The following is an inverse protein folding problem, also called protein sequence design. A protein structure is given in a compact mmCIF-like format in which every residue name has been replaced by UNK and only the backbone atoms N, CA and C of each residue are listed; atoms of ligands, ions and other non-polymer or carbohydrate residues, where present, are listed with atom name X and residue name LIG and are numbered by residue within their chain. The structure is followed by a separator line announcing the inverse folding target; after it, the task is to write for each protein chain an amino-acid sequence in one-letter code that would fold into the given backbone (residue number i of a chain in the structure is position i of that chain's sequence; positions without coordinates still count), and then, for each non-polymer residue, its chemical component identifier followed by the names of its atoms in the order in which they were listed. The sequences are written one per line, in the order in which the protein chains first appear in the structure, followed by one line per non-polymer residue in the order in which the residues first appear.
data_IF_978505914841
#
_entry.id   IF_978505914841
#
_cell.length_a   1.000
_cell.length_b   1.000
_cell.length_c   1.000
_cell.angle_alpha   90.00
_cell.angle_beta   90.00
_cell.angle_gamma   90.00
#
_symmetry.space_group_name_H-M   'P 1'
#
loop_
_entity.id
_entity.type
_entity.pdbx_description
1 polymer ?
#
# COMPACT_ATOMS: atom_id res chain seq x y z
N UNK A 1 -19.30 -42.82 -12.98
CA UNK A 1 -18.88 -42.04 -13.64
C UNK A 1 -19.51 -41.54 -14.52
N UNK A 2 -20.33 -40.23 -14.86
CA UNK A 2 -21.15 -39.13 -16.26
C UNK A 2 -20.14 -38.11 -16.12
N UNK A 3 -20.42 -37.80 -18.11
CA UNK A 3 -19.13 -36.88 -18.26
C UNK A 3 -19.72 -35.35 -17.84
N UNK A 4 -18.82 -34.56 -17.27
CA UNK A 4 -19.17 -33.31 -17.12
C UNK A 4 -19.20 -32.44 -18.92
N UNK A 5 -20.51 -31.76 -18.86
CA UNK A 5 -20.98 -31.03 -19.60
C UNK A 5 -20.11 -29.47 -19.54
N UNK A 6 -19.40 -29.04 -20.32
CA UNK A 6 -18.77 -27.72 -19.79
C UNK A 6 -20.08 -26.47 -19.80
N UNK A 7 -19.98 -25.81 -19.51
CA UNK A 7 -20.84 -24.54 -19.73
C UNK A 7 -20.01 -23.20 -19.67
N UNK A 8 -19.24 -22.79 -20.48
CA UNK A 8 -19.30 -20.98 -20.56
C UNK A 8 -18.51 -21.12 -22.06
N UNK A 9 -19.22 -20.85 -23.59
CA UNK A 9 -18.61 -20.21 -24.20
C UNK A 9 -20.09 -18.62 -24.11
N UNK A 10 -20.08 -17.56 -23.32
CA UNK A 10 -20.56 -16.89 -23.76
C UNK A 10 -19.41 -15.83 -22.91
N UNK A 11 -18.74 -15.38 -24.00
CA UNK A 11 -17.87 -14.10 -23.80
C UNK A 11 -19.08 -12.94 -24.39
N UNK A 12 -19.34 -12.08 -23.09
CA UNK A 12 -19.90 -10.81 -23.31
C UNK A 12 -18.48 -10.21 -23.07
N UNK A 13 -18.41 -9.25 -23.77
CA UNK A 13 -17.40 -8.01 -23.67
C UNK A 13 -17.67 -7.81 -22.21
N UNK A 14 -16.75 -8.38 -20.90
CA UNK A 14 -16.77 -7.37 -19.47
C UNK A 14 -16.62 -5.93 -19.57
N UNK A 15 -17.82 -5.58 -19.49
CA UNK A 15 -17.97 -3.91 -19.08
C UNK A 15 -16.01 -3.90 -18.45
N UNK A 16 -15.30 -3.17 -19.05
CA UNK A 16 -13.68 -3.31 -18.88
C UNK A 16 -13.67 -1.59 -19.10
N UNK A 17 -13.80 -0.82 -17.04
CA UNK A 17 -13.07 -0.23 -16.78
C UNK A 17 -11.64 0.27 -17.12
N UNK A 18 -11.73 1.31 -18.26
CA UNK A 18 -10.81 1.98 -19.17
C UNK A 18 -10.35 3.30 -18.32
N UNK A 19 -9.20 3.08 -18.18
CA UNK A 19 -8.67 4.33 -17.38
C UNK A 19 -8.70 5.12 -19.02
N UNK A 20 -8.77 6.69 -18.66
CA UNK A 20 -8.29 7.95 -19.99
C UNK A 20 -6.99 7.19 -20.52
N UNK A 21 -6.44 7.43 -20.04
CA UNK A 21 -4.58 7.35 -20.27
C UNK A 21 -4.43 6.05 -20.98
N UNK A 22 -5.14 5.21 -20.90
CA UNK A 22 -4.97 4.10 -21.51
C UNK A 22 -5.52 3.83 -22.84
N UNK A 23 -6.20 4.87 -23.62
CA UNK A 23 -6.82 4.86 -24.97
C UNK A 23 -5.91 4.64 -25.88
N UNK A 24 -4.87 4.77 -26.12
CA UNK A 24 -4.13 4.35 -27.44
C UNK A 24 -3.89 3.19 -26.92
N UNK A 25 -3.73 2.38 -25.96
CA UNK A 25 -3.22 1.26 -25.70
C UNK A 25 -4.60 0.45 -26.17
N UNK A 26 -6.21 0.68 -25.43
CA UNK A 26 -7.04 0.10 -26.03
C UNK A 26 -7.46 0.32 -27.82
N UNK A 27 -6.88 1.14 -28.36
CA UNK A 27 -6.90 1.14 -30.19
C UNK A 27 -6.08 0.83 -30.88
N UNK A 28 -4.91 0.53 -30.19
CA UNK A 28 -3.84 -0.72 -30.28
C UNK A 28 -4.21 -2.24 -30.17
N UNK A 29 -4.85 -2.42 -29.15
CA UNK A 29 -5.23 -3.66 -29.11
C UNK A 29 -6.65 -4.31 -29.75
N UNK A 30 -7.65 -2.84 -30.00
CA UNK A 30 -8.67 -3.20 -31.19
C UNK A 30 -8.00 -3.87 -32.75
N UNK A 31 -6.86 -2.95 -33.14
CA UNK A 31 -6.22 -3.00 -33.95
C UNK A 31 -5.44 -4.30 -34.53
N UNK A 32 -5.25 -4.49 -33.37
CA UNK A 32 -4.53 -6.27 -33.12
C UNK A 32 -5.52 -7.81 -33.43
N UNK A 33 -6.59 -7.19 -32.40
CA UNK A 33 -7.66 -7.94 -32.56
C UNK A 33 -8.58 -8.41 -34.51
N UNK A 34 -8.64 -7.01 -34.79
CA UNK A 34 -8.80 -6.91 -36.79
C UNK A 34 -8.13 -7.90 -37.09
N UNK A 35 -6.71 -7.81 -37.17
CA UNK A 35 -5.54 -8.66 -37.91
C UNK A 35 -5.47 -10.16 -37.66
N UNK A 36 -5.13 -9.91 -36.44
CA UNK A 36 -6.02 -11.62 -35.62
C UNK A 36 -6.97 -11.92 -36.27
N UNK A 37 -8.22 -11.91 -36.60
CA UNK A 37 -9.13 -12.12 -37.12
C UNK A 37 -9.18 -12.14 -38.31
N UNK A 38 -8.74 -11.13 -39.33
CA UNK A 38 -8.20 -11.76 -40.73
C UNK A 38 -6.88 -12.71 -40.62
N UNK A 39 -6.38 -13.11 -39.79
CA UNK A 39 -5.67 -14.23 -39.87
C UNK A 39 -6.46 -15.52 -39.94
N UNK A 40 -7.43 -15.29 -38.97
CA UNK A 40 -8.00 -16.67 -38.73
C UNK A 40 -8.75 -16.69 -39.99
N UNK A 41 -9.44 -15.76 -40.69
CA UNK A 41 -10.02 -15.76 -42.08
C UNK A 41 -9.01 -16.13 -43.45
N UNK A 42 -7.36 -15.92 -43.17
CA UNK A 42 -7.23 -15.66 -44.18
C UNK A 42 -7.01 -17.10 -45.05
N UNK A 43 -7.06 -17.57 -46.56
CA UNK A 43 -6.77 -19.00 -47.01
C UNK A 43 -5.57 -18.49 -47.93
N UNK A 44 -4.86 -19.38 -47.70
CA UNK A 44 -3.52 -19.29 -48.42
C UNK A 44 -2.27 -18.84 -47.57
N UNK A 45 -0.94 -19.42 -47.82
CA UNK A 45 0.07 -19.97 -47.31
C UNK A 45 0.74 -18.33 -46.83
N UNK A 46 0.91 -17.38 -48.77
CA UNK A 46 1.32 -15.64 -48.54
C UNK A 46 1.11 -14.72 -47.75
N UNK A 47 -0.50 -15.09 -47.92
CA UNK A 47 -1.16 -14.19 -47.19
C UNK A 47 -1.32 -14.36 -45.29
N UNK A 48 -1.38 -15.50 -45.00
CA UNK A 48 -1.07 -15.47 -43.79
C UNK A 48 0.74 -15.33 -43.36
N UNK A 49 1.11 -15.52 -43.68
CA UNK A 49 2.48 -15.04 -43.62
C UNK A 49 2.73 -13.62 -43.35
N UNK A 50 2.19 -12.50 -44.39
CA UNK A 50 2.24 -11.45 -44.27
C UNK A 50 1.56 -10.78 -43.02
N UNK A 51 0.21 -11.19 -42.87
CA UNK A 51 -0.53 -11.03 -41.47
C UNK A 51 0.01 -11.49 -40.33
N UNK A 52 1.23 -12.45 -40.65
CA UNK A 52 1.94 -13.12 -39.39
C UNK A 52 3.16 -11.97 -38.64
N UNK A 53 3.70 -11.70 -39.78
CA UNK A 53 4.76 -10.75 -39.37
C UNK A 53 4.39 -9.32 -38.97
N UNK A 54 3.10 -8.61 -39.30
CA UNK A 54 2.02 -7.70 -39.00
C UNK A 54 1.48 -7.66 -37.21
N UNK A 55 0.83 -9.06 -37.29
CA UNK A 55 0.67 -9.31 -35.67
C UNK A 55 1.44 -9.38 -34.85
N UNK A 56 2.86 -9.89 -35.23
CA UNK A 56 4.63 -10.03 -34.49
C UNK A 56 4.81 -8.40 -33.94
N UNK A 57 4.66 -7.16 -35.03
CA UNK A 57 4.89 -5.89 -35.26
C UNK A 57 4.41 -5.20 -34.53
N UNK A 58 3.04 -5.03 -34.24
CA UNK A 58 2.17 -4.58 -33.52
C UNK A 58 1.77 -5.20 -32.09
N UNK A 59 2.34 -6.35 -31.81
CA UNK A 59 2.60 -6.89 -30.34
C UNK A 59 3.70 -6.41 -30.07
N UNK A 60 4.54 -6.26 -30.50
CA UNK A 60 6.17 -5.45 -29.53
C UNK A 60 5.54 -4.10 -29.96
N UNK A 61 5.07 -3.41 -30.38
CA UNK A 61 4.71 -2.05 -30.54
C UNK A 61 3.71 -1.62 -29.56
N UNK A 62 2.55 -2.29 -29.08
CA UNK A 62 1.98 -2.48 -28.02
C UNK A 62 2.58 -2.96 -26.34
N UNK A 63 3.38 -3.52 -26.32
CA UNK A 63 4.44 -4.10 -25.33
C UNK A 63 5.20 -2.79 -24.63
N UNK A 64 5.79 -1.79 -25.81
CA UNK A 64 6.62 -0.79 -25.74
C UNK A 64 5.80 0.63 -25.52
N UNK A 65 4.22 0.82 -26.00
CA UNK A 65 3.68 1.62 -25.69
C UNK A 65 3.09 1.57 -24.27
N UNK A 66 2.71 0.00 -23.77
CA UNK A 66 2.13 0.02 -22.41
C UNK A 66 3.43 0.15 -21.49
N UNK A 67 4.51 -0.22 -21.65
CA UNK A 67 5.66 0.27 -20.84
C UNK A 67 6.00 1.72 -21.05
N UNK A 68 6.01 2.43 -22.02
CA UNK A 68 6.48 3.95 -22.48
C UNK A 68 4.69 5.20 -21.62
N UNK A 69 3.52 4.64 -21.60
CA UNK A 69 2.59 4.96 -20.45
C UNK A 69 2.72 4.65 -19.25
N UNK A 70 2.91 3.46 -18.51
CA UNK A 70 3.03 3.69 -17.61
C UNK A 70 4.03 3.52 -16.79
N UNK A 71 5.40 4.12 -17.54
CA UNK A 71 6.63 4.46 -16.90
C UNK A 71 6.99 5.89 -16.14
N UNK A 72 5.39 6.78 -16.88
CA UNK A 72 5.45 8.35 -17.09
C UNK A 72 3.91 8.30 -16.51
N UNK A 73 3.04 7.88 -15.39
CA UNK A 73 2.16 7.99 -15.04
C UNK A 73 2.33 9.02 -13.91
N UNK A 74 1.41 9.79 -13.67
CA UNK A 74 1.40 11.14 -13.09
C UNK A 74 0.56 10.25 -11.77
N UNK A 75 1.46 11.29 -10.24
CA UNK A 75 0.84 10.38 -9.35
C UNK A 75 -0.92 10.07 -9.21
N UNK A 76 -1.32 10.90 -9.64
CA UNK A 76 -3.00 10.95 -10.08
C UNK A 76 -3.45 9.37 -11.08
N UNK A 77 -2.88 9.56 -11.97
CA UNK A 77 -2.91 8.25 -12.89
C UNK A 77 -2.37 6.90 -11.92
N UNK A 78 -1.20 6.87 -11.30
CA UNK A 78 -1.02 5.88 -10.27
C UNK A 78 -1.82 5.26 -9.19
N UNK A 79 -2.35 6.27 -8.54
CA UNK A 79 -3.80 6.43 -7.76
C UNK A 79 -5.13 5.46 -8.79
N UNK A 80 -5.07 6.01 -9.61
CA UNK A 80 -6.17 5.64 -10.82
C UNK A 80 -5.93 3.84 -11.24
N UNK A 81 -4.25 3.17 -11.22
CA UNK A 81 -4.40 1.84 -11.20
C UNK A 81 -4.01 1.27 -10.33
N UNK A 82 -3.87 1.97 -9.02
CA UNK A 82 -4.12 1.08 -7.53
C UNK A 82 -5.31 0.65 -7.32
N UNK A 83 -6.57 1.86 -7.78
CA UNK A 83 -7.37 1.42 -7.49
C UNK A 83 -8.66 0.80 -8.77
N UNK A 84 -7.76 0.06 -9.51
CA UNK A 84 -8.43 -0.28 -10.76
C UNK A 84 -9.35 -1.35 -10.27
N UNK A 85 -10.12 -2.12 -11.18
CA UNK A 85 -11.41 -3.24 -10.15
C UNK A 85 -10.78 -4.46 -10.62
N UNK A 86 -9.83 -4.65 -11.51
CA UNK A 86 -8.87 -5.45 -11.79
C UNK A 86 -8.16 -5.50 -11.04
N UNK A 87 -7.17 -4.88 -10.33
CA UNK A 87 -6.20 -5.22 -9.69
C UNK A 87 -6.20 -6.32 -8.76
N UNK A 88 -5.44 -7.37 -8.75
CA UNK A 88 -5.23 -8.50 -8.06
C UNK A 88 -5.41 -7.65 -6.67
N UNK A 89 -5.90 -8.60 -5.23
CA UNK A 89 -6.51 -8.55 -4.13
C UNK A 89 -5.29 -9.84 -3.44
N UNK A 90 -5.52 -9.85 -2.42
CA UNK A 90 -4.58 -10.06 -1.43
C UNK A 90 -5.14 -12.11 -1.32
N UNK A 91 -6.59 -12.56 -1.73
CA UNK A 91 -6.73 -13.85 -2.00
C UNK A 91 -6.28 -13.97 -3.98
N UNK A 92 -6.24 -13.19 -4.40
CA UNK A 92 -5.58 -13.42 -5.40
C UNK A 92 -4.23 -13.82 -5.36
N UNK A 93 -3.40 -13.16 -4.63
CA UNK A 93 -2.01 -13.40 -4.89
C UNK A 93 -1.88 -14.79 -3.93
N UNK A 94 -2.92 -15.02 -2.71
CA UNK A 94 -2.85 -16.16 -2.12
C UNK A 94 -2.92 -17.50 -2.51
N UNK A 95 -3.47 -17.79 -3.92
CA UNK A 95 -4.08 -18.45 -4.79
C UNK A 95 -2.84 -18.48 -5.71
N UNK A 96 -2.31 -17.81 -6.41
CA UNK A 96 -0.93 -17.48 -7.06
C UNK A 96 0.49 -17.89 -6.83
N UNK A 97 0.84 -17.87 -5.27
CA UNK A 97 1.54 -17.57 -4.69
C UNK A 97 2.21 -18.80 -3.43
N UNK A 98 0.88 -19.09 -2.97
CA UNK A 98 0.98 -19.75 -1.79
C UNK A 98 0.51 -21.12 -2.06
N UNK A 99 1.19 -21.95 -1.57
CA UNK A 99 0.50 -23.64 -0.96
C UNK A 99 -0.22 -23.69 0.23
N UNK A 100 -1.50 -24.39 0.04
CA UNK A 100 -1.76 -24.98 1.54
C UNK A 100 -2.42 -24.10 2.43
N UNK A 101 -2.91 -22.83 1.99
CA UNK A 101 -3.86 -22.03 2.77
C UNK A 101 -4.58 -22.65 3.64
N UNK A 102 -4.27 -22.17 4.86
CA UNK A 102 -4.99 -22.53 5.49
C UNK A 102 -5.65 -21.29 6.44
N UNK A 103 -6.80 -21.02 6.11
CA UNK A 103 -7.58 -19.39 6.99
C UNK A 103 -7.97 -19.57 8.27
N UNK A 104 -7.33 -18.92 9.11
CA UNK A 104 -8.06 -18.23 10.64
C UNK A 104 -8.78 -17.49 11.10
N UNK A 105 -10.13 -17.85 11.10
CA UNK A 105 -10.91 -16.47 11.67
C UNK A 105 -11.24 -16.30 13.31
N UNK A 106 -11.30 -14.85 12.92
CA UNK A 106 -12.12 -14.44 14.54
C UNK A 106 -11.11 -13.36 15.22
N UNK A 107 -11.17 -12.91 15.86
CA UNK A 107 -10.34 -12.05 16.91
C UNK A 107 -10.97 -12.57 18.46
N UNK A 108 -11.47 -13.77 18.74
CA UNK A 108 -11.96 -13.81 20.16
C UNK A 108 -12.38 -13.30 21.44
N UNK A 109 -13.05 -11.78 20.70
CA UNK A 109 -13.74 -10.87 21.43
C UNK A 109 -14.87 -10.54 21.08
N UNK A 110 -15.14 -10.17 19.72
CA UNK A 110 -15.98 -9.54 19.16
C UNK A 110 -16.72 -10.09 17.93
N UNK A 111 -15.80 -10.71 17.01
CA UNK A 111 -15.81 -11.15 15.20
C UNK A 111 -14.68 -11.66 14.59
N UNK A 112 -15.36 -12.21 13.59
CA UNK A 112 -14.66 -12.55 12.61
C UNK A 112 -14.64 -11.07 11.78
N UNK A 113 -13.75 -10.39 10.98
CA UNK A 113 -13.72 -9.12 9.65
C UNK A 113 -13.54 -9.59 8.66
N UNK A 114 -14.22 -9.64 7.52
CA UNK A 114 -13.84 -9.96 6.13
C UNK A 114 -12.93 -9.17 5.70
N UNK A 115 -12.59 -7.95 6.02
CA UNK A 115 -11.82 -6.86 5.27
C UNK A 115 -9.89 -7.40 5.89
N UNK A 116 -10.13 -8.10 6.76
CA UNK A 116 -8.68 -8.96 6.79
C UNK A 116 -8.60 -10.47 6.39
N UNK A 117 -7.87 -11.25 6.16
CA UNK A 117 -7.85 -12.10 5.78
C UNK A 117 -6.44 -12.55 6.72
N UNK A 118 -6.64 -13.63 6.99
CA UNK A 118 -5.41 -14.32 8.29
C UNK A 118 -5.16 -16.06 7.68
N UNK A 119 -4.11 -16.38 7.77
CA UNK A 119 -3.68 -17.83 8.20
C UNK A 119 -2.57 -18.52 7.70
N UNK A 120 -2.51 -19.98 7.78
CA UNK A 120 -1.10 -20.21 7.50
C UNK A 120 -1.16 -20.57 6.12
N UNK A 121 0.46 -20.72 5.70
CA UNK A 121 0.51 -20.80 4.25
C UNK A 121 1.97 -21.51 3.91
N UNK A 122 1.80 -22.04 2.66
CA UNK A 122 3.19 -22.32 2.32
C UNK A 122 4.03 -20.93 1.33
N UNK A 123 5.28 -20.36 1.25
CA UNK A 123 5.96 -19.93 0.31
C UNK A 123 6.79 -20.80 0.17
N UNK A 124 6.92 -21.85 -0.88
CA UNK A 124 7.54 -23.30 -1.20
C UNK A 124 7.90 -23.48 -0.33
N UNK A 125 9.04 -23.74 0.12
CA UNK A 125 9.37 -24.51 1.63
C UNK A 125 9.21 -24.27 2.92
N UNK A 126 8.84 -22.91 3.22
CA UNK A 126 8.80 -21.73 4.37
C UNK A 126 7.41 -21.83 4.69
N UNK A 127 7.25 -22.66 5.60
CA UNK A 127 5.92 -22.06 6.50
C UNK A 127 5.85 -20.58 6.55
N UNK A 128 4.69 -20.29 6.29
CA UNK A 128 4.56 -18.58 7.08
C UNK A 128 3.02 -18.69 7.54
N UNK A 129 2.79 -17.14 8.56
CA UNK A 129 1.44 -16.63 8.60
C UNK A 129 1.19 -15.51 7.79
N UNK A 130 -0.14 -15.65 6.84
CA UNK A 130 -0.17 -14.58 6.25
C UNK A 130 -1.30 -13.60 6.87
N UNK A 131 -0.97 -12.18 6.85
CA UNK A 131 -2.29 -11.19 7.46
C UNK A 131 -2.05 -10.39 6.04
N UNK A 132 -3.52 -10.30 5.29
CA UNK A 132 -3.75 -9.14 4.24
C UNK A 132 -4.86 -9.00 4.41
N UNK A 133 -5.39 -7.32 3.76
CA UNK A 133 -6.51 -6.60 3.38
C UNK A 133 -7.21 -7.19 2.24
N UNK A 134 -8.88 -7.36 2.49
CA UNK A 134 -8.84 -7.56 1.35
C UNK A 134 -10.58 -6.76 0.73
N UNK A 135 -11.16 -6.80 -0.41
CA UNK A 135 -11.56 -5.45 -0.86
C UNK A 135 -12.90 -6.41 -1.39
N UNK A 136 -12.72 -7.09 -1.81
CA UNK A 136 -13.83 -8.03 -2.79
C UNK A 136 -13.90 -7.57 -3.75
N UNK A 137 -14.14 -8.44 -4.53
CA UNK A 137 -14.50 -8.29 -6.28
C UNK A 137 -15.63 -7.83 -6.70
N UNK A 138 -16.99 -8.18 -6.10
CA UNK A 138 -18.51 -7.96 -7.11
C UNK A 138 -19.13 -7.33 -5.72
N UNK A 139 -20.40 -6.17 -5.60
CA UNK A 139 -21.05 -5.22 -5.00
C UNK A 139 -21.40 -6.18 -3.11
N UNK A 140 -20.99 -7.47 -3.40
CA UNK A 140 -21.98 -8.18 -2.17
C UNK A 140 -20.94 -8.38 -1.92
N UNK A 141 -19.78 -8.96 -2.13
CA UNK A 141 -18.15 -9.23 -1.58
C UNK A 141 -17.79 -7.90 -0.66
N UNK A 142 -17.68 -6.90 -1.70
CA UNK A 142 -17.31 -5.50 -1.11
C UNK A 142 -18.13 -4.97 -0.24
N UNK A 143 -19.18 -5.07 -0.08
CA UNK A 143 -20.35 -4.74 1.14
C UNK A 143 -19.98 -5.58 2.39
N UNK A 144 -19.55 -6.89 2.04
CA UNK A 144 -19.21 -8.03 3.42
C UNK A 144 -17.93 -7.26 3.69
N UNK A 145 -16.81 -6.94 2.98
CA UNK A 145 -15.27 -6.65 3.24
C UNK A 145 -15.18 -5.12 3.49
N UNK A 146 -16.12 -4.50 3.52
CA UNK A 146 -16.31 -2.91 3.63
C UNK A 146 -15.37 -2.34 2.76
N UNK A 147 -15.50 -2.99 1.37
CA UNK A 147 -14.43 -2.07 0.75
C UNK A 147 -12.70 -2.39 1.29
N UNK A 148 -12.15 -2.83 1.86
CA UNK A 148 -11.32 -3.44 2.74
C UNK A 148 -10.67 -2.24 3.71
N UNK A 149 -11.71 -1.85 4.56
CA UNK A 149 -11.65 -1.03 5.50
C UNK A 149 -11.82 -1.92 6.44
N UNK A 150 -10.87 -1.97 7.08
CA UNK A 150 -10.97 -3.21 8.43
C UNK A 150 -11.71 -2.46 9.48
N UNK A 151 -12.61 -3.08 10.74
CA UNK A 151 -13.37 -2.74 11.79
C UNK A 151 -11.79 -2.92 12.40
N UNK A 152 -12.16 -2.77 14.29
CA UNK A 152 -10.99 -2.71 15.54
C UNK A 152 -10.84 -4.53 15.25
N UNK A 153 -11.68 -5.28 14.97
CA UNK A 153 -11.46 -6.68 15.23
C UNK A 153 -11.00 -7.07 14.41
N UNK A 154 -10.76 -6.62 13.03
CA UNK A 154 -9.92 -6.94 12.09
C UNK A 154 -8.22 -6.76 12.20
N UNK A 155 -8.00 -5.57 13.09
CA UNK A 155 -6.99 -5.90 13.82
C UNK A 155 -6.80 -6.24 14.62
N UNK A 156 -7.62 -6.44 15.67
CA UNK A 156 -7.23 -8.07 16.61
C UNK A 156 -6.48 -9.15 16.18
N UNK A 157 -7.81 -9.72 15.07
CA UNK A 157 -7.87 -10.72 14.34
C UNK A 157 -5.94 -10.91 14.08
N UNK A 158 -5.56 -10.24 13.14
CA UNK A 158 -4.51 -9.58 12.46
C UNK A 158 -3.37 -10.20 13.55
N UNK A 159 -3.52 -8.87 14.86
CA UNK A 159 -2.62 -9.33 15.69
C UNK A 159 -2.74 -10.79 16.68
N UNK A 160 -3.56 -10.80 17.19
CA UNK A 160 -3.63 -12.66 17.03
C UNK A 160 -2.83 -13.55 16.11
N UNK A 161 -2.76 -13.21 15.36
CA UNK A 161 -2.42 -14.31 14.21
C UNK A 161 -1.16 -13.99 14.15
N UNK A 162 -0.44 -12.73 14.32
CA UNK A 162 1.30 -12.28 14.17
C UNK A 162 1.47 -13.18 15.21
N UNK A 163 0.77 -12.93 16.76
CA UNK A 163 1.36 -13.29 17.85
C UNK A 163 1.62 -15.21 17.88
N UNK A 164 0.51 -15.86 17.12
CA UNK A 164 0.64 -16.98 17.22
C UNK A 164 1.71 -17.41 16.26
N UNK A 165 2.15 -16.65 15.28
CA UNK A 165 3.44 -17.10 14.28
C UNK A 165 4.71 -17.07 14.85
N UNK A 166 4.56 -15.65 15.94
CA UNK A 166 5.96 -15.54 16.46
C UNK A 166 6.46 -16.37 17.51
N UNK A 167 5.40 -16.76 18.42
CA UNK A 167 5.47 -18.48 18.92
C UNK A 167 5.97 -19.22 18.25
N UNK A 168 5.64 -19.64 17.54
CA UNK A 168 5.65 -20.62 16.95
C UNK A 168 7.36 -20.29 16.03
N UNK A 169 7.72 -18.96 15.76
CA UNK A 169 8.59 -18.45 14.84
C UNK A 169 8.51 -19.00 13.42
N UNK A 170 7.15 -18.46 13.59
CA UNK A 170 7.00 -18.91 11.86
C UNK A 170 6.92 -17.02 11.29
N UNK A 171 7.53 -16.56 10.36
CA UNK A 171 7.90 -15.48 9.42
C UNK A 171 5.96 -14.90 8.90
N UNK A 172 6.17 -13.68 9.01
CA UNK A 172 4.63 -12.93 8.49
C UNK A 172 5.09 -12.66 7.16
N UNK A 173 4.01 -12.25 6.58
CA UNK A 173 3.90 -11.76 5.25
C UNK A 173 2.54 -10.54 5.72
N UNK A 174 2.54 -9.47 5.19
CA UNK A 174 1.56 -8.67 5.37
C UNK A 174 1.10 -7.74 3.57
N UNK A 175 0.23 -8.05 3.74
CA UNK A 175 -0.60 -7.74 2.12
C UNK A 175 -1.31 -6.39 2.75
N UNK A 176 -0.67 -5.15 2.07
CA UNK A 176 -1.39 -3.82 2.39
C UNK A 176 -2.55 -2.98 1.28
N UNK A 177 -3.72 -3.06 1.37
CA UNK A 177 -4.65 -2.97 0.21
C UNK A 177 -5.96 -2.49 0.96
N UNK A 178 -5.68 -1.22 1.35
CA UNK A 178 -6.74 -0.81 1.88
C UNK A 178 -6.61 0.89 1.90
N UNK A 179 -7.99 1.51 1.54
CA UNK A 179 -8.65 2.54 1.63
C UNK A 179 -8.28 3.67 3.06
N UNK A 180 -8.25 2.89 3.96
CA UNK A 180 -7.97 3.34 5.25
C UNK A 180 -8.70 2.50 6.59
N UNK A 181 -8.51 2.60 7.42
CA UNK A 181 -9.67 1.77 8.46
C UNK A 181 -11.25 2.01 8.51
N UNK A 182 -12.05 1.51 9.24
CA UNK A 182 -13.39 1.64 8.73
C UNK A 182 -13.62 3.23 9.61
N UNK A 183 -14.39 4.17 8.84
CA UNK A 183 -14.54 4.97 9.99
C UNK A 183 -16.15 5.70 10.40
N UNK A 184 -16.33 4.72 11.49
CA UNK A 184 -17.78 4.31 11.64
C UNK A 184 -17.97 4.34 12.79
N UNK A 185 -18.68 5.15 13.26
CA UNK A 185 -19.63 5.19 14.98
C UNK A 185 -19.23 4.13 15.43
N UNK A 186 -19.40 2.79 15.04
CA UNK A 186 -19.41 1.39 15.77
C UNK A 186 -17.66 0.92 15.80
N UNK A 187 -17.07 1.23 14.94
CA UNK A 187 -15.70 1.00 14.75
C UNK A 187 -15.26 1.99 16.29
N UNK A 188 -15.35 3.09 16.08
CA UNK A 188 -15.30 4.02 17.79
C UNK A 188 -15.27 3.61 18.88
N UNK A 189 -16.68 3.24 19.36
CA UNK A 189 -17.66 2.64 20.30
C UNK A 189 -16.35 1.44 20.39
N UNK A 190 -16.14 0.67 19.61
CA UNK A 190 -14.77 -0.82 20.13
C UNK A 190 -13.22 -0.19 19.94
N UNK A 191 -13.19 0.92 19.68
CA UNK A 191 -11.55 1.65 19.96
C UNK A 191 -10.75 1.39 18.51
N UNK A 192 -11.27 1.71 17.43
CA UNK A 192 -10.37 1.98 16.38
C UNK A 192 -8.89 2.28 16.55
N UNK A 193 -8.82 3.33 16.65
CA UNK A 193 -7.64 4.47 16.92
C UNK A 193 -6.60 3.53 18.05
N UNK A 194 -7.32 2.46 19.12
CA UNK A 194 -6.65 2.07 20.11
C UNK A 194 -5.62 0.76 20.02
N UNK A 195 -6.75 0.11 19.38
CA UNK A 195 -6.43 -1.24 18.60
C UNK A 195 -5.20 -1.30 17.22
N UNK A 196 -5.23 -0.03 16.88
CA UNK A 196 -4.17 0.07 15.83
C UNK A 196 -3.29 0.53 16.15
N UNK A 197 -3.18 1.49 17.43
CA UNK A 197 -2.08 1.30 18.03
C UNK A 197 -1.28 0.39 18.74
N UNK A 198 -2.13 -0.43 19.75
CA UNK A 198 -1.66 -1.64 20.29
C UNK A 198 -1.20 -2.76 18.52
N UNK A 199 -1.82 -2.46 17.89
CA UNK A 199 -1.15 -3.35 16.38
C UNK A 199 0.54 -3.14 16.28
N UNK A 200 0.68 -1.20 16.33
CA UNK A 200 1.47 -0.51 16.03
C UNK A 200 3.06 -1.41 16.88
N UNK A 201 2.84 -1.20 18.33
CA UNK A 201 3.36 -1.75 19.17
C UNK A 201 4.02 -3.12 19.32
N UNK A 202 2.63 -3.61 19.60
CA UNK A 202 2.81 -5.24 19.17
C UNK A 202 4.12 -5.84 18.52
N UNK A 203 3.44 -4.87 16.53
CA UNK A 203 4.34 -5.32 15.92
C UNK A 203 5.64 -5.10 15.93
N UNK A 204 5.73 -3.75 16.66
CA UNK A 204 7.71 -3.46 16.54
C UNK A 204 8.07 -4.39 17.83
N UNK A 205 7.58 -5.66 18.59
CA UNK A 205 8.13 -6.47 19.75
C UNK A 205 7.99 -7.72 19.59
N UNK A 206 7.37 -8.00 18.06
CA UNK A 206 7.73 -9.43 17.65
C UNK A 206 9.20 -10.13 16.99
N UNK A 207 9.35 -11.61 17.96
CA UNK A 207 10.40 -11.58 17.64
C UNK A 207 10.56 -12.94 16.81
N UNK A 208 10.27 -12.57 15.46
CA UNK A 208 10.00 -13.23 13.96
C UNK A 208 10.30 -12.27 12.96
N UNK A 209 10.28 -12.57 11.58
CA UNK A 209 10.84 -12.12 10.66
C UNK A 209 9.14 -11.41 10.08
N UNK A 210 9.07 -9.93 9.82
CA UNK A 210 8.11 -9.27 9.27
C UNK A 210 7.95 -9.17 7.92
N UNK A 211 7.53 -9.16 7.16
CA UNK A 211 7.96 -8.90 5.37
C UNK A 211 6.18 -8.23 4.98
N UNK A 212 6.35 -6.78 5.09
CA UNK A 212 5.14 -6.53 4.30
C UNK A 212 5.40 -5.45 3.06
N UNK A 213 4.06 -5.34 2.48
CA UNK A 213 4.04 -4.97 0.89
C UNK A 213 2.35 -4.36 0.88
N UNK A 214 2.92 -3.00 0.08
CA UNK A 214 1.71 -2.45 -0.38
C UNK A 214 1.47 -2.59 -1.68
N UNK A 215 0.33 -3.60 -2.07
CA UNK A 215 -0.24 -4.06 -3.05
C UNK A 215 -1.37 -3.78 -4.12
N UNK A 216 -1.81 -2.46 -3.63
CA UNK A 216 -2.39 -1.24 -4.00
C UNK A 216 -2.72 -0.42 -3.50
N UNK A 217 -3.50 0.30 -2.38
CA UNK A 217 -3.62 1.29 -1.23
C UNK A 217 -3.45 0.74 -0.02
N UNK A 218 -2.34 2.33 0.17
CA UNK A 218 -1.86 2.15 1.66
C UNK A 218 -2.50 3.77 2.55
N UNK A 219 -3.43 3.06 2.68
CA UNK A 219 -4.67 4.22 3.22
C UNK A 219 -3.65 4.51 5.00
N UNK A 220 -3.25 5.58 5.52
CA UNK A 220 -3.42 6.00 6.20
C UNK A 220 -3.04 5.05 7.61
N UNK A 221 -3.31 5.15 8.53
CA UNK A 221 -3.17 4.28 10.11
C UNK A 221 -3.74 2.89 9.64
N UNK A 222 -5.02 2.70 8.84
CA UNK A 222 -5.45 1.44 8.61
C UNK A 222 -4.62 0.53 7.93
N UNK A 223 -3.61 0.89 6.93
CA UNK A 223 -2.50 0.26 6.42
C UNK A 223 -1.25 0.17 7.54
N UNK A 224 -1.07 1.04 8.33
CA UNK A 224 -0.26 0.86 9.03
C UNK A 224 -0.23 -0.37 10.18
N UNK A 225 -1.78 -0.53 10.51
CA UNK A 225 -2.09 -1.73 11.14
C UNK A 225 -1.56 -2.69 11.18
N UNK A 226 -0.89 -2.81 9.78
CA UNK A 226 -0.40 -4.15 9.64
C UNK A 226 0.85 -3.89 9.25
N UNK A 227 1.62 -2.72 8.87
CA UNK A 227 2.81 -2.28 8.22
C UNK A 227 3.99 -2.16 9.01
N UNK A 228 3.92 -2.87 10.23
CA UNK A 228 5.84 -2.46 10.87
C UNK A 228 6.33 -3.84 10.56
N UNK A 229 7.25 -3.73 9.54
CA UNK A 229 7.97 -4.88 9.17
C UNK A 229 9.35 -4.40 8.75
N UNK A 230 10.36 -5.11 9.03
CA UNK A 230 11.57 -5.44 8.77
C UNK A 230 12.24 -5.14 7.50
N UNK A 231 10.68 -5.58 6.84
CA UNK A 231 10.68 -4.79 5.00
C UNK A 231 9.64 -4.86 4.11
N UNK A 232 9.53 -3.87 3.90
CA UNK A 232 8.30 -2.58 3.48
C UNK A 232 8.74 -2.65 1.60
N UNK A 233 7.74 -3.61 1.47
CA UNK A 233 7.96 -3.28 -0.42
C UNK A 233 6.80 -2.90 -0.87
N UNK A 234 6.68 -2.39 -2.01
CA UNK A 234 5.61 -1.84 -2.56
C UNK A 234 5.36 -1.94 -4.32
N UNK A 235 4.33 -2.50 -4.74
CA UNK A 235 4.41 -2.37 -6.18
C UNK A 235 4.44 -1.39 -6.92
N UNK A 236 4.53 -1.36 -8.26
CA UNK A 236 4.83 -0.16 -8.11
C UNK A 236 4.21 0.90 -8.61
N UNK A 237 3.05 0.69 -9.04
CA UNK A 237 2.06 1.43 -9.27
C UNK A 237 0.92 1.36 -7.70
N UNK A 238 1.09 1.23 -7.20
CA UNK A 238 0.61 1.13 -5.45
C UNK A 238 0.80 2.79 -5.15
N UNK A 239 0.45 2.85 -3.95
CA UNK A 239 0.10 4.37 -3.16
C UNK A 239 0.52 3.82 -1.39
N UNK A 240 1.24 4.89 -0.73
CA UNK A 240 1.34 5.04 0.42
C UNK A 240 1.34 6.56 1.05
N UNK A 241 0.11 6.74 1.50
CA UNK A 241 -0.27 8.13 2.03
C UNK A 241 -0.71 8.15 3.44
N UNK A 242 -0.47 9.27 4.30
CA UNK A 242 -1.42 9.72 5.04
C UNK A 242 -2.71 9.87 5.18
N UNK A 243 -2.87 10.35 4.00
CA UNK A 243 -4.61 11.04 3.80
C UNK A 243 -5.12 10.48 2.35
N UNK A 244 -6.03 10.39 1.97
CA UNK A 244 -6.71 10.16 0.32
C UNK A 244 -6.17 11.53 -0.13
N UNK A 245 -5.69 11.45 -1.48
CA UNK A 245 -5.78 12.51 -1.97
C UNK A 245 -6.52 13.29 -2.01
N UNK A 246 -8.37 12.74 -2.32
CA UNK A 246 -9.49 13.72 -2.00
C UNK A 246 -10.08 13.89 -0.44
N UNK A 247 -9.34 13.62 0.42
CA UNK A 247 -9.38 14.01 1.34
C UNK A 247 -8.33 15.20 1.76
N UNK A 248 -7.25 15.44 1.45
CA UNK A 248 -6.10 16.38 1.67
C UNK A 248 -6.93 17.94 0.80
N UNK A 249 -7.56 17.29 -0.60
CA UNK A 249 -7.93 18.13 -1.52
C UNK A 249 -9.23 19.48 -0.69
N UNK A 250 -9.64 18.13 -0.21
CA UNK A 250 -10.67 18.88 0.46
C UNK A 250 -10.77 19.84 1.89
N UNK A 251 -9.56 19.90 2.79
CA UNK A 251 -8.71 20.30 3.55
C UNK A 251 -8.35 21.77 3.13
N UNK A 252 -7.07 21.17 2.22
CA UNK A 252 -6.61 21.98 2.02
C UNK A 252 -6.94 22.87 0.88
N UNK A 253 -7.13 22.29 -0.29
CA UNK A 253 -8.37 23.59 -1.17
C UNK A 253 -9.74 23.97 -1.11
N UNK A 254 -10.39 22.64 0.29
CA UNK A 254 -11.89 23.30 0.03
C UNK A 254 -12.52 22.97 -1.28
N UNK A 255 -11.96 21.73 -2.13
CA UNK A 255 -12.73 20.75 -2.94
C UNK A 255 -12.02 19.98 -2.94
N UNK A 256 -12.66 18.58 -4.11
CA UNK A 256 -12.21 17.48 -3.99
C UNK A 256 -11.49 17.33 -5.56
N UNK A 257 -11.81 18.33 -6.07
CA UNK A 257 -11.44 18.51 -7.76
C UNK A 257 -9.89 18.65 -8.02
N UNK A 258 -9.39 19.04 -6.86
CA UNK A 258 -7.78 19.35 -6.76
C UNK A 258 -7.41 17.98 -6.40
N UNK A 259 -7.82 17.03 -6.35
CA UNK A 259 -7.40 15.42 -6.02
C UNK A 259 -5.63 15.27 -6.63
N UNK A 260 -5.36 15.66 -7.77
CA UNK A 260 -4.47 15.51 -9.00
C UNK A 260 -3.66 16.10 -7.98
N UNK A 261 -3.62 17.49 -7.47
CA UNK A 261 -2.32 18.60 -7.39
C UNK A 261 -2.39 17.80 -5.87
N UNK A 262 -3.33 17.04 -4.74
CA UNK A 262 -3.08 16.89 -3.92
C UNK A 262 -2.09 15.36 -3.94
N UNK A 263 -2.71 15.16 -5.01
CA UNK A 263 -1.78 13.43 -5.07
C UNK A 263 0.04 13.78 -5.30
N UNK A 264 0.13 14.85 -6.04
CA UNK A 264 1.40 15.45 -6.62
C UNK A 264 2.11 15.96 -5.43
N UNK A 265 1.30 16.48 -4.40
CA UNK A 265 1.95 17.51 -3.38
C UNK A 265 2.19 16.41 -2.16
N UNK A 266 1.33 15.15 -1.92
CA UNK A 266 1.73 14.24 -1.06
C UNK A 266 3.08 13.40 -1.30
N UNK A 267 3.19 13.03 -2.39
CA UNK A 267 4.91 12.68 -2.62
C UNK A 267 4.63 11.03 -1.96
N UNK A 268 3.16 10.34 -2.62
CA UNK A 268 2.90 8.87 -2.11
C UNK A 268 3.12 7.90 -2.63
N UNK A 269 3.97 8.04 -4.10
CA UNK A 269 4.65 6.79 -5.09
C UNK A 269 5.67 6.03 -4.44
N UNK A 270 5.26 4.45 -5.03
CA UNK A 270 6.33 4.14 -4.44
C UNK A 270 8.20 4.67 -4.76
N UNK A 271 7.92 5.42 -5.87
CA UNK A 271 9.28 5.97 -6.31
C UNK A 271 9.52 7.01 -5.68
N UNK A 272 8.71 8.20 -5.10
CA UNK A 272 9.03 8.90 -3.67
C UNK A 272 9.18 8.32 -2.60
N UNK A 273 8.74 7.17 -2.28
CA UNK A 273 8.52 6.92 -0.86
C UNK A 273 9.65 5.86 -1.00
N UNK A 274 10.18 5.35 -1.67
CA UNK A 274 12.08 5.01 -2.02
C UNK A 274 12.97 5.71 -1.85
N UNK A 275 12.73 7.15 -1.99
CA UNK A 275 13.62 7.87 -1.92
C UNK A 275 13.46 8.43 -0.80
N UNK A 276 12.60 8.77 -0.17
CA UNK A 276 12.39 9.21 1.51
C UNK A 276 13.00 8.07 2.48
N UNK A 277 13.52 6.65 1.44
CA UNK A 277 13.73 5.36 2.91
C UNK A 277 12.42 4.87 3.29
N UNK A 278 11.22 5.12 3.19
CA UNK A 278 10.28 4.71 4.06
C UNK A 278 9.78 3.24 3.54
N UNK A 279 10.24 3.20 2.20
CA UNK A 279 10.34 1.89 1.87
C UNK A 279 11.46 0.80 1.09
N UNK A 280 11.44 -0.42 1.54
CA UNK A 280 13.18 -0.74 0.84
C UNK A 280 13.29 -1.08 -0.39
N UNK A 281 11.88 -1.37 -1.47
CA UNK A 281 12.17 -2.00 -2.47
C UNK A 281 10.64 -1.53 -3.52
N UNK A 282 11.07 -1.37 -4.44
CA UNK A 282 10.07 -0.89 -5.85
C UNK A 282 9.95 -2.80 -6.29
N UNK A 283 8.68 -3.03 -6.26
CA UNK A 283 8.38 -4.35 -6.83
C UNK A 283 7.53 -4.30 -8.66
N UNK A 284 8.55 -4.45 -9.35
CA UNK A 284 8.25 -4.03 -10.56
C UNK A 284 6.76 -4.66 -11.14
N UNK A 285 5.99 -3.86 -11.63
CA UNK A 285 4.69 -4.77 -11.82
C UNK A 285 4.84 -5.08 -13.91
N UNK A 286 3.69 -6.01 -14.21
CA UNK A 286 4.26 -6.11 -15.78
C UNK A 286 3.81 -4.75 -16.79
N UNK A 287 3.89 -5.18 -17.89
CA UNK A 287 3.87 -3.93 -19.01
C UNK A 287 2.19 -3.19 -19.04
N UNK A 288 1.81 -2.36 -18.59
CA UNK A 288 0.39 -1.85 -17.90
C UNK A 288 -0.03 -2.37 -16.83
N UNK A 289 0.81 -2.73 -15.76
CA UNK A 289 0.26 -3.19 -14.51
C UNK A 289 -0.70 -4.39 -14.37
N UNK A 290 -0.13 -4.27 -13.27
CA UNK A 290 -0.84 -5.82 -12.24
C UNK A 290 -2.16 -6.55 -12.40
N UNK A 291 -2.98 -5.90 -12.68
CA UNK A 291 -4.28 -5.44 -13.81
C UNK A 291 -4.51 -6.91 -14.73
N UNK A 292 -3.63 -6.51 -16.05
CA UNK A 292 -3.41 -6.90 -17.06
C UNK A 292 -2.55 -8.05 -17.04
N UNK A 293 -1.70 -8.67 -16.24
CA UNK A 293 -0.95 -9.66 -15.77
C UNK A 293 -0.76 -10.09 -14.60
N UNK A 294 -2.07 -11.16 -13.95
CA UNK A 294 -1.91 -11.07 -12.76
C UNK A 294 -0.76 -12.12 -12.04
N UNK A 295 -0.83 -13.03 -13.24
CA UNK A 295 0.50 -14.16 -12.82
C UNK A 295 2.11 -13.48 -12.67
N UNK A 296 2.41 -12.24 -13.76
CA UNK A 296 3.06 -11.53 -13.67
C UNK A 296 3.79 -11.27 -12.17
N UNK A 297 2.74 -10.52 -12.04
CA UNK A 297 2.76 -9.30 -10.56
C UNK A 297 3.06 -10.66 -9.62
N UNK A 298 2.14 -11.65 -9.48
CA UNK A 298 2.37 -13.06 -8.79
C UNK A 298 3.65 -13.39 -8.82
N UNK A 299 4.71 -13.29 -9.50
CA UNK A 299 6.41 -13.88 -9.73
C UNK A 299 6.77 -13.10 -9.16
N UNK A 300 6.55 -11.27 -9.38
CA UNK A 300 7.64 -10.47 -9.73
C UNK A 300 7.34 -10.26 -7.42
N UNK A 301 5.98 -10.29 -7.38
CA UNK A 301 5.97 -10.45 -5.40
C UNK A 301 6.63 -11.37 -5.15
N UNK A 302 6.14 -12.90 -5.30
CA UNK A 302 7.10 -14.14 -5.12
C UNK A 302 8.61 -14.18 -4.66
N UNK A 303 9.00 -13.57 -5.84
CA UNK A 303 10.69 -13.32 -5.94
C UNK A 303 11.41 -12.28 -4.79
N UNK A 304 10.29 -11.23 -4.73
CA UNK A 304 10.69 -10.01 -3.57
C UNK A 304 10.39 -10.82 -1.98
N UNK A 305 9.40 -11.69 -1.91
CA UNK A 305 9.05 -12.28 -0.82
C UNK A 305 10.02 -13.58 -0.20
N UNK A 306 10.35 -14.25 -1.18
CA UNK A 306 11.32 -15.11 -0.74
C UNK A 306 12.89 -14.75 -0.77
N UNK A 307 13.21 -13.58 -1.50
CA UNK A 307 14.49 -12.84 -1.46
C UNK A 307 14.49 -12.34 -0.42
N UNK A 308 13.55 -11.27 0.26
CA UNK A 308 13.47 -10.91 1.52
C UNK A 308 13.39 -11.54 2.68
N UNK A 309 12.63 -12.60 2.92
CA UNK A 309 12.41 -13.41 4.12
C UNK A 309 13.79 -14.44 4.57
N UNK A 310 14.45 -14.72 3.13
CA UNK A 310 15.43 -15.76 3.17
C UNK A 310 16.62 -14.96 3.94
N UNK A 311 16.93 -13.47 3.37
CA UNK A 311 18.03 -12.31 3.95
C UNK A 311 17.62 -12.08 5.74
N UNK A 312 16.35 -12.00 6.06
CA UNK A 312 15.88 -11.66 7.17
C UNK A 312 15.81 -12.45 8.37
N UNK A 313 15.42 -13.97 7.84
CA UNK A 313 15.98 -15.39 8.44
C UNK A 313 17.28 -15.59 9.01
N UNK A 314 18.00 -15.04 8.81
CA UNK A 314 19.43 -15.42 8.95
C UNK A 314 19.69 -14.88 10.48
N UNK A 315 19.11 -13.43 10.74
CA UNK A 315 19.29 -12.41 11.91
C UNK A 315 18.57 -12.94 12.53
N UNK A 316 19.50 -13.15 14.59
CA UNK A 316 19.24 -13.25 15.44
C UNK A 316 18.16 -12.33 15.64
N UNK A 317 17.38 -12.62 16.59
CA UNK A 317 16.11 -12.34 17.24
C UNK A 317 16.46 -10.73 17.63
N UNK A 318 17.04 -10.91 18.48
CA UNK A 318 17.94 -9.97 19.08
C UNK A 318 18.18 -8.52 18.48
N UNK A 319 18.85 -9.13 16.94
CA UNK A 319 19.38 -7.96 16.15
C UNK A 319 18.06 -7.63 15.15
N UNK A 320 17.57 -8.49 14.72
CA UNK A 320 15.76 -7.91 14.23
C UNK A 320 15.26 -7.38 14.77
N UNK A 321 15.08 -7.25 16.35
CA UNK A 321 14.65 -6.20 16.77
C UNK A 321 15.03 -4.76 17.11
N UNK A 322 16.05 -4.33 17.27
CA UNK A 322 16.96 -3.52 17.18
C UNK A 322 17.01 -2.93 15.46
N UNK A 323 17.31 -3.35 14.70
CA UNK A 323 16.99 -3.46 13.06
C UNK A 323 15.92 -2.46 12.87
N UNK A 324 14.62 -3.37 13.56
CA UNK A 324 13.19 -2.87 13.05
C UNK A 324 13.03 -1.52 14.31
N UNK A 325 13.67 -1.63 15.26
CA UNK A 325 13.55 0.06 15.73
C UNK A 325 14.01 0.92 15.03
N UNK A 326 15.48 0.55 14.75
CA UNK A 326 16.04 1.82 14.23
C UNK A 326 15.60 2.05 12.42
N UNK A 327 15.01 1.09 11.95
CA UNK A 327 15.16 1.65 10.63
C UNK A 327 13.07 2.89 10.76
N UNK A 328 12.63 2.27 12.20
CA UNK A 328 11.59 3.39 11.97
C UNK A 328 11.47 4.97 12.83
N UNK A 329 12.32 4.58 14.01
CA UNK A 329 13.10 5.40 14.61
C UNK A 329 13.82 6.81 13.54
N UNK A 330 14.30 6.74 12.28
CA UNK A 330 15.38 7.45 11.77
C UNK A 330 14.09 7.89 10.70
N UNK A 331 12.97 7.67 10.56
CA UNK A 331 12.24 8.18 9.84
C UNK A 331 11.70 9.65 10.82
N UNK A 332 11.96 10.82 9.77
CA UNK A 332 11.92 11.72 9.88
C UNK A 332 12.86 13.04 9.31
N UNK A 333 12.30 13.95 9.18
CA UNK A 333 13.35 15.05 8.63
C UNK A 333 12.70 16.68 9.27
N UNK A 334 13.84 17.07 10.78
CA UNK A 334 13.31 18.21 11.31
C UNK A 334 14.89 19.11 11.34
N UNK A 335 15.05 20.31 12.00
CA UNK A 335 15.98 21.11 11.83
C UNK A 335 16.23 20.80 13.34
N UNK A 336 17.42 20.98 13.96
CA UNK A 336 17.71 21.10 15.34
C UNK A 336 18.12 22.64 15.57
N UNK A 337 17.19 23.41 16.54
CA UNK A 337 18.41 24.72 17.22
C UNK A 337 19.79 24.23 17.62
N UNK A 338 20.52 24.70 17.25
CA UNK A 338 22.01 24.94 17.68
C UNK A 338 21.50 24.88 19.58
N UNK A 339 22.03 23.79 20.26
CA UNK A 339 21.92 23.35 21.44
C UNK A 339 22.37 24.66 22.35
N UNK A 340 21.45 25.30 23.07
CA UNK A 340 21.71 26.52 23.94
C UNK A 340 22.70 26.35 24.68
N UNK A 341 23.70 27.65 24.73
CA UNK A 341 25.17 27.35 25.24
C UNK A 341 24.61 27.28 26.38
N UNK A 342 24.95 26.07 27.41
CA UNK A 342 25.10 26.21 28.72
C UNK A 342 25.91 27.12 29.13
N UNK A 343 25.18 27.97 29.72
CA UNK A 343 26.37 29.38 30.39
C UNK A 343 26.22 28.74 31.34
N UNK A 344 27.51 28.38 32.15
CA UNK A 344 27.84 27.45 33.28
C UNK A 344 27.25 28.83 34.22
N UNK A 345 26.18 28.15 35.49
CA UNK A 345 26.38 29.47 36.39
C UNK A 345 27.31 29.48 36.88
N UNK A 346 27.88 30.66 37.51
CA UNK A 346 29.37 31.49 38.13
C UNK A 346 30.38 31.75 37.12
N UNK A 347 30.19 33.14 36.24
CA UNK A 347 31.53 33.70 36.06
C UNK A 347 31.79 34.78 37.03
N UNK A 348 32.28 34.81 38.01
CA UNK A 348 32.47 35.65 39.15
C UNK A 348 33.13 37.33 38.84
N UNK A 349 32.10 38.30 38.68
CA UNK A 349 32.42 39.58 38.94
C UNK A 349 32.32 40.60 37.59
N UNK A 350 31.82 41.33 37.38
CA UNK A 350 31.51 42.41 37.13
C UNK A 350 30.56 43.38 38.02
N UNK A 351 30.92 43.61 39.07
CA UNK A 351 29.84 44.70 39.80
C UNK A 351 30.34 45.87 39.21
N UNK A 352 30.06 47.30 38.30
CA UNK A 352 30.10 48.34 38.48
C UNK A 352 28.83 48.62 38.83
N UNK A 353 28.53 49.36 40.32
CA UNK A 353 27.74 50.19 40.93
C UNK A 353 28.08 52.01 40.08
N UNK A 354 27.66 52.68 39.81
CA UNK A 354 27.22 53.71 40.38
C UNK A 354 26.50 54.07 40.34
N UNK A 355 25.81 55.17 40.89
CA UNK A 355 24.55 55.55 42.16
C UNK A 355 23.62 56.77 41.03
N UNK A 356 22.43 56.79 41.72
CA UNK A 356 21.41 57.91 41.93
C UNK A 356 20.66 58.59 40.78
N UNK A 357 19.28 58.10 40.83
CA UNK A 357 18.19 58.56 41.17
C UNK A 357 17.94 60.48 40.58
N UNK A 358 16.12 60.67 40.89
CA UNK A 358 15.08 59.90 40.66
C UNK A 358 13.78 60.48 39.97
N UNK A 359 12.75 59.31 40.51
CA UNK A 359 11.16 60.25 40.33
C UNK A 359 10.52 61.04 39.88
N UNK A 360 9.71 60.84 39.03
CA UNK A 360 7.95 60.58 38.87
C UNK A 360 6.96 60.07 37.79
N UNK A 361 6.12 59.87 37.98
CA UNK A 361 5.15 59.43 36.95
C UNK A 361 4.29 60.34 36.60
N UNK A 362 3.73 60.31 35.17
CA UNK A 362 2.23 60.49 35.56
C UNK A 362 1.49 58.84 35.25
N UNK A 363 0.28 58.91 36.14
CA UNK A 363 -1.11 59.68 36.57
C UNK A 363 -2.37 58.84 35.41
N UNK A 364 -3.37 58.37 36.52
CA UNK A 364 -4.22 57.37 35.71
C UNK A 364 -5.43 58.11 34.61
N UNK A 365 -6.26 57.27 34.23
CA UNK A 365 -7.61 57.09 34.18
C UNK A 365 -8.77 57.77 32.90
N UNK A 366 -8.99 56.81 32.23
CA UNK A 366 -10.25 56.26 31.54
C UNK A 366 -10.85 57.62 30.51
N UNK A 367 -12.16 57.06 29.97
CA UNK A 367 -12.55 56.05 29.01
C UNK A 367 -13.50 56.96 27.56
N UNK A 368 -13.51 56.19 27.17
CA UNK A 368 -14.35 56.96 25.61
C UNK A 368 -15.45 57.55 25.49
N UNK A 369 -15.79 59.22 24.66
CA UNK A 369 -17.01 58.15 23.74
C UNK A 369 -16.46 59.19 22.19
N UNK A 370 -16.92 58.36 21.19
CA UNK A 370 -17.76 59.14 20.02
C UNK A 370 -17.95 57.83 18.86
#
# INVERSE_FOLDING_TARGET
MPPATNPNTNTKPANQYRLPFEAPIFEMEARLLELEARQAQAKGADGAAGLTDQIKTVRRELVGLKRAIFANLSPWETVQVSRHQLRPQSRDYLELIFDQFLELHGDRAVGDDPAIVTGFAHLGEQKVMFVGHQKGRDLAERTACNFGCAHPEGYRKALRAMKLAARHRLPIICLIDTPGAYPGIQAEERGQAAIIAENLMAMSQLQTPIVCVVIGEGGSGGALGIGIGDRVGMLEHSYYSVISPEGCATILWKTADRKDRAAEALKMTAKDLLRFGIIDEIIEEPPGGAHRDPRGAAVALKGFLSRSLRKIAEIPADQLLEHRYQKFRRIGAFFEDPPAECVPPDSPGTEARADSDPVTPPANGAPSPS
#
